data_IF_456039197310
#
_entry.id   IF_456039197310
#
_cell.length_a   1.000
_cell.length_b   1.000
_cell.length_c   1.000
_cell.angle_alpha   90.00
_cell.angle_beta   90.00
_cell.angle_gamma   90.00
#
_symmetry.space_group_name_H-M   'P 1'
#
loop_
_entity.id
_entity.type
_entity.pdbx_description
1 polymer ?
#
# COMPACT_ATOMS: atom_id res chain seq x y z
N UNK A 1 -9.01 -11.66 58.07
CA UNK A 1 -9.15 -10.92 56.56
C UNK A 1 -7.18 -10.47 55.67
N UNK A 2 -7.29 -10.59 54.61
CA UNK A 2 -5.78 -10.31 54.29
C UNK A 2 -5.80 -8.94 53.50
N UNK A 3 -4.66 -8.59 53.44
CA UNK A 3 -4.09 -7.60 52.61
C UNK A 3 -4.98 -6.81 51.50
N UNK A 4 -4.87 -8.12 51.06
CA UNK A 4 -5.43 -7.66 49.30
C UNK A 4 -7.05 -7.56 49.46
N UNK A 5 -7.71 -8.05 50.42
CA UNK A 5 -8.82 -7.84 50.61
C UNK A 5 -9.31 -6.91 50.96
N UNK A 6 -8.84 -6.19 52.03
CA UNK A 6 -8.49 -4.80 52.60
C UNK A 6 -8.29 -3.73 51.51
N UNK A 7 -7.27 -3.72 50.62
CA UNK A 7 -7.10 -3.18 49.54
C UNK A 7 -8.69 -3.01 48.57
N UNK A 8 -9.10 -4.38 47.93
CA UNK A 8 -10.42 -4.39 47.32
C UNK A 8 -11.59 -3.37 48.26
N UNK A 9 -11.71 -3.81 49.08
CA UNK A 9 -13.10 -2.65 50.45
C UNK A 9 -12.91 -1.06 50.29
N UNK A 10 -10.78 -0.64 50.76
CA UNK A 10 -11.08 0.68 50.45
C UNK A 10 -10.38 1.05 49.12
N UNK A 11 -10.65 0.19 47.91
CA UNK A 11 -11.36 0.91 46.21
C UNK A 11 -12.71 1.00 46.03
N UNK A 12 -13.10 0.21 46.74
CA UNK A 12 -14.82 0.18 46.82
C UNK A 12 -15.38 1.51 47.51
N UNK A 13 -14.84 1.43 49.03
CA UNK A 13 -15.90 2.15 49.78
C UNK A 13 -15.43 4.09 49.87
N UNK A 14 -14.28 4.19 49.10
CA UNK A 14 -13.50 5.29 48.86
C UNK A 14 -13.70 5.41 47.73
N UNK A 15 -13.70 5.22 46.66
CA UNK A 15 -13.53 5.12 45.26
C UNK A 15 -12.07 5.83 45.00
N UNK A 16 -11.00 4.96 45.64
CA UNK A 16 -9.36 5.17 45.68
C UNK A 16 -8.71 4.15 45.02
N UNK A 17 -8.47 5.13 44.06
CA UNK A 17 -7.44 4.12 42.92
C UNK A 17 -5.88 3.45 44.19
N UNK A 18 -5.97 2.50 44.65
CA UNK A 18 -4.73 1.59 45.29
C UNK A 18 -3.78 0.74 44.27
N UNK A 19 -2.56 0.35 44.59
CA UNK A 19 -2.42 -0.52 43.87
C UNK A 19 -1.62 -0.72 44.87
N UNK A 20 -0.96 -2.35 45.09
CA UNK A 20 -0.44 -2.76 45.98
C UNK A 20 0.74 -4.14 45.31
N UNK A 21 1.78 -4.09 45.53
CA UNK A 21 2.73 -4.70 44.89
C UNK A 21 3.52 -5.71 46.70
N UNK A 22 3.56 -7.24 46.12
CA UNK A 22 4.18 -7.68 47.40
C UNK A 22 5.07 -8.92 46.70
N UNK A 23 6.20 -8.47 47.26
CA UNK A 23 7.37 -9.70 46.99
C UNK A 23 7.31 -10.86 48.30
N UNK A 24 7.51 -11.94 47.52
CA UNK A 24 7.75 -13.38 48.27
C UNK A 24 9.23 -13.36 48.13
N UNK A 25 9.43 -14.29 49.60
CA UNK A 25 10.71 -14.40 50.14
C UNK A 25 11.49 -15.27 49.05
N UNK A 26 10.92 -15.81 48.48
CA UNK A 26 11.71 -16.34 46.75
C UNK A 26 11.79 -15.61 45.95
N UNK A 27 11.23 -13.99 46.11
CA UNK A 27 11.32 -12.67 45.29
C UNK A 27 10.27 -12.91 43.65
N UNK A 28 9.43 -13.46 43.78
CA UNK A 28 8.31 -13.66 43.06
C UNK A 28 7.54 -12.60 43.47
N UNK A 29 7.01 -11.36 42.40
CA UNK A 29 6.64 -10.32 42.61
C UNK A 29 5.19 -10.68 42.16
N UNK A 30 4.27 -9.91 43.57
CA UNK A 30 2.46 -10.33 42.71
C UNK A 30 2.29 -8.90 43.13
N UNK A 31 1.10 -8.42 41.95
CA UNK A 31 0.61 -7.33 42.11
C UNK A 31 -0.81 -7.24 42.02
N UNK A 32 -1.55 -6.23 42.46
CA UNK A 32 -2.94 -6.04 42.44
C UNK A 32 -2.80 -4.00 42.31
N UNK A 33 -3.65 -3.85 41.42
CA UNK A 33 -4.43 -2.89 40.89
C UNK A 33 -6.02 -2.46 40.58
N UNK A 34 -6.23 -1.39 41.25
CA UNK A 34 -7.92 -0.91 41.26
C UNK A 34 -7.88 -0.92 39.83
N UNK A 35 -9.09 -1.49 39.23
CA UNK A 35 -10.27 -1.42 37.99
C UNK A 35 -10.00 -0.15 37.12
N UNK A 36 -9.58 0.89 38.04
CA UNK A 36 -9.92 2.49 37.26
C UNK A 36 -7.90 3.09 36.90
N UNK A 37 -6.97 2.35 37.18
CA UNK A 37 -5.18 2.61 37.28
C UNK A 37 -4.90 1.29 37.02
N UNK A 38 -3.45 1.65 36.90
CA UNK A 38 -2.45 0.64 36.87
C UNK A 38 -1.39 0.89 37.37
N UNK A 39 -0.87 -0.32 38.06
CA UNK A 39 0.41 0.22 39.07
C UNK A 39 1.32 1.38 37.96
N UNK A 40 1.94 1.09 36.91
CA UNK A 40 2.59 1.77 35.89
C UNK A 40 2.12 3.42 36.27
N UNK A 41 0.74 3.70 35.84
CA UNK A 41 0.22 4.99 36.13
C UNK A 41 0.08 5.86 38.03
N UNK A 42 0.20 4.76 38.81
CA UNK A 42 0.32 4.95 40.20
C UNK A 42 1.68 5.63 40.25
N UNK A 43 2.59 4.57 40.34
CA UNK A 43 4.23 5.03 40.20
C UNK A 43 4.52 6.04 39.39
N UNK A 44 3.92 6.33 38.60
CA UNK A 44 4.40 7.33 37.39
C UNK A 44 4.00 8.75 38.27
N UNK A 45 2.93 8.99 38.60
CA UNK A 45 2.04 9.80 39.65
C UNK A 45 2.55 9.90 40.93
N UNK A 46 3.24 8.61 42.03
CA UNK A 46 4.07 8.58 42.56
C UNK A 46 5.21 9.64 42.59
N UNK A 47 6.20 9.49 41.38
CA UNK A 47 7.37 10.23 41.13
C UNK A 47 6.82 11.60 41.12
N UNK A 48 6.02 11.96 40.48
CA UNK A 48 5.60 13.32 39.83
C UNK A 48 5.62 13.97 41.61
N UNK A 49 4.82 13.41 42.53
CA UNK A 49 4.05 13.97 43.62
C UNK A 49 4.98 13.83 45.16
N UNK A 50 5.91 13.43 44.87
CA UNK A 50 6.93 12.40 45.77
C UNK A 50 8.30 13.49 45.26
N UNK A 51 8.58 13.69 44.21
CA UNK A 51 10.09 14.02 43.87
C UNK A 51 11.06 12.89 43.49
N UNK A 52 10.66 11.70 43.97
CA UNK A 52 11.35 10.36 43.75
C UNK A 52 11.53 10.07 42.60
N UNK A 53 12.84 9.65 41.95
CA UNK A 53 13.08 9.26 40.79
C UNK A 53 13.00 7.42 40.73
N UNK A 54 12.13 7.03 39.95
CA UNK A 54 11.84 5.44 40.27
C UNK A 54 12.31 4.99 39.05
N UNK A 55 12.52 6.07 37.64
CA UNK A 55 12.70 5.71 36.53
C UNK A 55 14.28 5.66 36.47
N UNK A 56 14.79 4.91 35.85
CA UNK A 56 16.08 5.05 35.80
C UNK A 56 16.35 5.94 34.38
N UNK A 57 17.89 6.60 33.82
CA UNK A 57 18.18 7.69 32.91
C UNK A 57 17.69 7.04 31.79
N UNK A 58 17.54 5.33 31.40
CA UNK A 58 17.28 4.75 29.87
C UNK A 58 15.84 4.89 29.76
N UNK A 59 15.20 4.78 30.39
CA UNK A 59 13.78 4.88 30.90
C UNK A 59 12.82 6.31 30.29
N UNK A 60 14.04 7.69 31.43
CA UNK A 60 13.49 8.96 31.09
C UNK A 60 13.88 9.33 29.85
N UNK A 61 15.03 9.23 28.98
CA UNK A 61 14.94 9.19 28.23
C UNK A 61 14.82 8.88 26.98
N UNK A 62 14.18 7.52 27.19
CA UNK A 62 12.99 6.64 25.98
C UNK A 62 11.45 7.52 25.69
N UNK A 63 11.03 8.08 27.85
CA UNK A 63 10.04 8.57 27.43
C UNK A 63 10.01 10.46 26.46
N UNK A 64 11.45 10.80 26.58
CA UNK A 64 11.42 12.06 26.03
C UNK A 64 11.67 12.06 24.44
N UNK A 65 12.15 10.67 24.25
CA UNK A 65 12.23 10.62 22.60
C UNK A 65 10.61 10.45 21.86
N UNK A 66 10.12 9.68 22.91
CA UNK A 66 8.63 9.15 22.53
C UNK A 66 7.72 10.68 22.17
N UNK A 67 8.23 11.59 23.55
CA UNK A 67 7.29 12.89 23.42
C UNK A 67 7.74 14.04 22.32
N UNK A 68 9.05 13.41 21.52
CA UNK A 68 9.56 14.37 20.84
C UNK A 68 8.96 13.66 19.51
N UNK A 69 9.27 12.79 19.04
CA UNK A 69 8.43 12.04 18.04
C UNK A 69 7.31 11.93 18.09
N UNK A 70 6.44 12.27 19.11
CA UNK A 70 5.13 12.56 18.86
C UNK A 70 4.59 14.10 18.47
N UNK A 71 5.17 14.86 19.37
CA UNK A 71 5.25 16.52 18.83
C UNK A 71 5.64 16.75 17.01
N UNK A 72 6.65 15.83 16.86
CA UNK A 72 7.00 15.77 15.33
C UNK A 72 6.30 15.11 14.23
N UNK A 73 5.21 14.31 14.75
CA UNK A 73 4.62 13.87 14.24
C UNK A 73 3.06 14.79 14.39
N UNK A 74 2.97 14.91 15.34
CA UNK A 74 1.42 16.14 15.15
C UNK A 74 1.83 17.34 14.41
N UNK A 75 3.19 17.96 14.22
CA UNK A 75 3.26 19.40 13.43
C UNK A 75 3.31 18.65 11.87
N UNK A 76 3.77 17.48 11.66
CA UNK A 76 3.87 16.99 10.30
C UNK A 76 2.12 16.29 10.00
N UNK A 77 1.51 15.95 10.76
CA UNK A 77 0.11 16.06 10.52
C UNK A 77 -0.99 17.24 10.47
N UNK A 78 -0.48 18.39 10.86
CA UNK A 78 -1.10 19.67 10.41
C UNK A 78 -0.06 20.16 9.28
N UNK A 79 0.84 20.55 9.33
CA UNK A 79 1.58 20.97 7.65
C UNK A 79 0.65 19.53 6.01
N UNK A 80 0.26 18.30 6.60
CA UNK A 80 -0.44 17.71 5.83
C UNK A 80 -1.78 17.94 5.30
N UNK A 81 -2.71 18.55 6.90
CA UNK A 81 -3.62 19.12 6.50
C UNK A 81 -3.78 20.61 5.85
N UNK A 82 -2.46 21.34 6.34
CA UNK A 82 -2.44 22.75 5.27
C UNK A 82 -2.45 22.70 3.52
N UNK A 83 -1.45 21.42 3.50
CA UNK A 83 -1.50 20.82 2.09
C UNK A 83 -2.50 20.68 0.97
N UNK A 84 -3.08 19.84 2.17
CA UNK A 84 -4.69 19.51 1.70
C UNK A 84 -5.85 20.41 1.21
N UNK A 85 -5.31 21.69 1.94
CA UNK A 85 -6.16 22.95 2.08
C UNK A 85 -7.23 23.16 3.15
N UNK A 86 -6.61 22.05 4.36
CA UNK A 86 -7.43 22.34 5.40
C UNK A 86 -7.08 23.07 6.65
N UNK A 87 -7.89 23.70 7.29
CA UNK A 87 -7.11 24.60 8.25
C UNK A 87 -6.28 25.81 8.10
N UNK A 88 -6.80 26.15 7.13
CA UNK A 88 -6.07 27.02 6.34
C UNK A 88 -6.25 28.53 6.91
N UNK A 89 -7.74 28.71 7.64
CA UNK A 89 -8.37 30.32 8.12
C UNK A 89 -7.26 31.05 9.29
N UNK A 90 -6.39 29.67 9.85
CA UNK A 90 -5.84 30.41 11.21
C UNK A 90 -4.36 31.14 10.32
N UNK A 91 -4.18 30.87 9.37
CA UNK A 91 -2.57 31.12 8.78
C UNK A 91 -2.94 32.40 8.07
N UNK A 92 -1.66 32.83 8.58
CA UNK A 92 -1.40 34.17 7.72
C UNK A 92 -0.67 34.66 6.17
N UNK A 93 -1.16 34.95 5.59
CA UNK A 93 -0.29 35.12 3.79
C UNK A 93 0.87 34.42 3.71
N UNK A 94 1.79 35.08 4.86
CA UNK A 94 3.42 34.73 4.47
C UNK A 94 3.05 33.42 4.74
N UNK A 95 2.90 32.45 5.67
CA UNK A 95 2.84 31.01 5.47
C UNK A 95 1.94 30.11 4.25
N UNK A 96 1.04 31.18 3.76
CA UNK A 96 0.23 30.42 2.72
C UNK A 96 1.36 30.32 1.69
N UNK A 97 2.39 31.34 1.36
CA UNK A 97 3.26 31.38 -0.09
C UNK A 97 3.80 30.12 0.16
N UNK A 98 4.62 29.52 0.74
CA UNK A 98 5.43 28.35 0.64
C UNK A 98 4.42 26.71 0.66
N UNK A 99 3.27 27.43 1.01
CA UNK A 99 2.23 26.02 0.91
C UNK A 99 1.85 26.05 -0.52
N UNK A 100 1.26 27.19 -1.29
CA UNK A 100 0.87 27.51 -2.85
C UNK A 100 2.01 27.10 -3.80
N UNK A 101 3.64 27.22 -2.95
CA UNK A 101 4.50 27.05 -4.07
C UNK A 101 5.02 25.84 -4.23
N UNK A 102 5.28 25.24 -3.11
CA UNK A 102 5.01 23.60 -3.03
C UNK A 102 4.13 22.70 -3.40
N UNK A 103 2.81 23.10 -3.67
CA UNK A 103 1.59 22.26 -4.61
C UNK A 103 2.21 22.82 -5.67
N UNK A 104 2.49 24.04 -6.60
CA UNK A 104 2.28 24.06 -7.94
C UNK A 104 3.76 23.49 -8.38
N UNK A 105 4.72 23.64 -7.55
CA UNK A 105 5.80 22.31 -8.28
C UNK A 105 5.69 21.19 -7.82
N UNK A 106 4.89 20.54 -6.69
CA UNK A 106 4.67 19.05 -6.78
C UNK A 106 3.55 19.01 -8.17
N UNK A 107 2.39 19.64 -8.60
CA UNK A 107 1.61 19.53 -9.43
C UNK A 107 2.33 19.73 -11.24
N UNK A 108 3.12 20.44 -10.98
CA UNK A 108 4.35 20.47 -12.19
C UNK A 108 4.91 19.14 -12.66
N UNK A 109 5.32 18.76 -11.56
CA UNK A 109 6.37 17.49 -11.40
C UNK A 109 5.34 15.91 -11.66
N UNK A 110 4.06 16.12 -11.08
CA UNK A 110 3.23 15.02 -11.65
C UNK A 110 2.91 15.22 -12.82
N UNK A 111 2.71 16.22 -13.41
CA UNK A 111 2.43 16.39 -14.74
C UNK A 111 3.51 16.14 -15.79
N UNK A 112 4.60 16.34 -15.39
CA UNK A 112 5.72 16.28 -16.56
C UNK A 112 6.07 14.72 -16.64
N UNK A 113 5.57 14.12 -15.11
CA UNK A 113 5.65 12.35 -15.00
C UNK A 113 4.62 12.00 -15.92
N UNK A 114 3.69 11.90 -15.31
CA UNK A 114 2.60 11.81 -16.54
C UNK A 114 2.62 11.75 -17.91
N UNK A 115 2.95 13.16 -18.43
CA UNK A 115 3.40 13.01 -19.75
C UNK A 115 4.32 12.28 -20.40
N UNK A 116 5.73 12.19 -19.87
CA UNK A 116 6.69 11.04 -19.69
C UNK A 116 5.99 9.25 -19.79
N UNK A 117 5.58 9.26 -19.19
CA UNK A 117 4.77 7.78 -19.09
C UNK A 117 3.86 7.92 -20.60
N UNK A 118 3.29 9.02 -20.94
CA UNK A 118 2.33 8.86 -22.25
C UNK A 118 3.10 8.88 -23.25
N UNK A 119 3.49 9.74 -23.37
CA UNK A 119 5.07 9.46 -24.56
C UNK A 119 5.59 8.06 -24.58
N UNK A 120 5.93 7.06 -23.23
CA UNK A 120 6.45 6.11 -23.59
C UNK A 120 5.44 4.84 -23.83
N UNK A 121 4.24 4.99 -23.85
CA UNK A 121 2.98 4.28 -24.40
C UNK A 121 3.04 4.74 -26.00
N UNK A 122 2.89 5.87 -26.36
CA UNK A 122 2.66 6.56 -27.42
C UNK A 122 3.85 5.70 -28.94
N UNK A 123 5.21 5.74 -28.33
CA UNK A 123 6.29 4.95 -28.77
C UNK A 123 5.71 3.48 -28.95
N UNK A 124 5.37 2.70 -27.52
CA UNK A 124 5.27 1.52 -27.77
C UNK A 124 3.91 1.05 -28.62
N UNK A 125 2.97 1.77 -29.04
CA UNK A 125 1.99 1.92 -29.51
C UNK A 125 2.92 1.33 -31.13
N UNK A 126 3.08 2.92 -32.11
CA UNK A 126 3.71 2.73 -32.97
C UNK A 126 4.95 1.93 -33.32
N UNK A 127 5.67 1.02 -32.53
CA UNK A 127 6.89 -0.11 -32.64
C UNK A 127 5.50 -1.59 -32.64
N UNK A 128 4.52 -1.50 -32.20
CA UNK A 128 3.93 -3.04 -32.12
C UNK A 128 3.07 -2.53 -33.49
N UNK A 129 2.41 -1.69 -33.89
CA UNK A 129 1.57 -1.46 -35.38
C UNK A 129 2.87 -1.41 -36.28
N UNK A 130 4.20 -1.07 -36.26
CA UNK A 130 5.06 -1.30 -37.65
C UNK A 130 5.40 -3.37 -37.12
N UNK A 131 5.35 -3.48 -36.01
CA UNK A 131 5.53 -4.79 -36.20
C UNK A 131 4.31 -5.72 -36.84
N UNK A 132 3.36 -5.26 -36.44
CA UNK A 132 2.27 -6.13 -36.76
C UNK A 132 1.76 -5.84 -38.19
N UNK A 133 2.51 -4.82 -38.83
CA UNK A 133 2.56 -4.27 -40.88
C UNK A 133 3.32 -5.42 -40.88
N UNK A 134 4.97 -5.29 -40.38
CA UNK A 134 6.09 -6.83 -40.83
C UNK A 134 5.01 -7.55 -40.96
N UNK A 135 5.10 -8.54 -39.63
CA UNK A 135 4.32 -10.00 -39.39
C UNK A 135 3.21 -9.91 -40.36
N UNK A 136 2.18 -9.21 -40.76
CA UNK A 136 1.51 -9.14 -41.79
C UNK A 136 2.09 -9.46 -43.58
N UNK A 137 2.65 -8.64 -43.61
CA UNK A 137 3.34 -8.66 -44.61
C UNK A 137 3.86 -10.06 -45.37
N UNK A 138 4.77 -10.77 -44.16
CA UNK A 138 5.49 -11.72 -44.25
C UNK A 138 4.64 -13.02 -44.28
N UNK A 139 3.88 -12.88 -43.19
CA UNK A 139 2.31 -14.17 -43.38
C UNK A 139 1.31 -13.76 -44.77
N UNK A 140 1.20 -12.90 -45.15
CA UNK A 140 0.92 -12.74 -46.65
C UNK A 140 1.82 -13.60 -47.91
N UNK A 141 3.18 -12.69 -47.74
CA UNK A 141 3.98 -13.44 -48.56
C UNK A 141 4.06 -15.46 -48.33
N UNK A 142 3.75 -15.41 -46.98
CA UNK A 142 4.23 -17.20 -46.97
C UNK A 142 2.89 -17.85 -47.37
N UNK A 143 1.81 -17.44 -47.35
CA UNK A 143 0.70 -17.36 -48.11
C UNK A 143 0.39 -17.93 -49.84
N UNK A 144 1.05 -16.31 -50.20
CA UNK A 144 1.14 -16.80 -51.81
C UNK A 144 2.51 -18.05 -52.31
N UNK A 145 3.63 -18.13 -51.57
CA UNK A 145 4.49 -19.03 -52.07
C UNK A 145 3.82 -20.35 -51.36
N UNK A 146 2.89 -21.06 -50.54
CA UNK A 146 2.17 -22.27 -50.05
C UNK A 146 0.80 -22.16 -50.99
N UNK A 147 0.38 -21.02 -51.83
CA UNK A 147 -0.81 -21.17 -52.96
C UNK A 147 -0.07 -21.65 -54.15
N UNK A 148 0.88 -21.03 -54.54
CA UNK A 148 1.61 -21.10 -55.86
C UNK A 148 2.22 -22.49 -55.61
N UNK A 149 1.92 -23.92 -54.84
CA UNK A 149 2.56 -24.86 -54.90
C UNK A 149 1.10 -25.63 -55.71
N UNK A 150 -0.07 -25.37 -55.48
CA UNK A 150 -1.27 -25.90 -55.84
C UNK A 150 -2.06 -25.86 -57.27
N UNK A 151 -1.23 -24.65 -57.86
CA UNK A 151 -1.70 -24.69 -59.58
C UNK A 151 -1.29 -25.38 -60.36
N UNK A 152 -0.31 -26.34 -60.48
CA UNK A 152 -0.06 -27.62 -61.38
C UNK A 152 -0.45 -28.74 -61.35
N UNK A 153 -1.71 -28.43 -60.90
CA UNK A 153 -2.70 -30.48 -61.66
C UNK A 153 -4.02 -29.95 -61.92
N UNK A 154 -3.98 -29.25 -63.23
CA UNK A 154 -5.04 -29.75 -64.19
C UNK A 154 -4.97 -28.87 -65.54
N UNK A 155 -4.77 -29.31 -66.18
CA UNK A 155 -4.91 -28.77 -67.77
C UNK A 155 -6.01 -29.97 -68.53
N UNK A 156 -7.06 -29.27 -68.71
CA UNK A 156 -8.03 -29.40 -69.81
C UNK A 156 -9.70 -30.02 -69.31
N UNK A 157 -10.14 -28.54 -69.94
CA UNK A 157 -11.56 -29.29 -70.04
C UNK A 157 -12.46 -27.39 -70.03
N UNK A 158 -13.09 -27.29 -70.76
CA UNK A 158 -14.58 -26.82 -71.77
C UNK A 158 -15.52 -26.38 -70.53
N UNK A 159 -15.86 -24.91 -70.90
CA UNK A 159 -17.55 -24.32 -70.85
C UNK A 159 -18.17 -24.18 -69.43
N UNK A 160 -18.78 -22.96 -69.14
CA UNK A 160 -20.36 -22.47 -68.91
C UNK A 160 -20.40 -22.89 -67.54
N UNK A 161 -21.12 -22.00 -67.10
CA UNK A 161 -22.65 -21.07 -66.54
C UNK A 161 -22.36 -21.87 -65.09
N UNK A 162 -22.28 -21.16 -64.02
CA UNK A 162 -23.41 -20.72 -62.98
C UNK A 162 -23.64 -21.91 -61.92
N UNK A 163 -23.49 -21.58 -60.72
CA UNK A 163 -24.20 -21.73 -59.81
C UNK A 163 -23.17 -21.68 -58.03
N UNK A 164 -24.22 -21.18 -57.34
CA UNK A 164 -23.75 -21.10 -56.15
C UNK A 164 -23.31 -22.47 -55.27
N UNK A 165 -22.65 -21.99 -54.08
CA UNK A 165 -22.33 -22.77 -52.43
C UNK A 165 -21.06 -23.23 -52.46
N UNK A 166 -20.67 -23.68 -51.59
CA UNK A 166 -18.89 -23.54 -51.29
C UNK A 166 -18.49 -24.41 -50.53
N UNK A 167 -16.96 -24.71 -50.69
CA UNK A 167 -16.07 -25.39 -50.12
C UNK A 167 -14.84 -25.76 -50.56
N UNK A 168 -13.47 -26.10 -50.12
CA UNK A 168 -13.54 -26.30 -48.74
C UNK A 168 -12.16 -25.58 -47.96
N UNK A 169 -12.50 -25.04 -46.94
CA UNK A 169 -11.40 -24.41 -46.15
C UNK A 169 -10.57 -26.10 -45.39
N UNK A 170 -9.29 -25.87 -45.51
CA UNK A 170 -8.48 -26.51 -44.69
C UNK A 170 -7.73 -25.43 -43.86
N UNK A 171 -7.87 -24.96 -42.51
CA UNK A 171 -7.36 -25.99 -41.63
C UNK A 171 -8.35 -25.21 -40.20
N UNK A 172 -9.02 -25.88 -39.24
CA UNK A 172 -9.07 -25.00 -37.72
C UNK A 172 -7.69 -25.21 -37.67
N UNK A 173 -6.96 -24.48 -36.58
CA UNK A 173 -6.09 -24.12 -35.82
C UNK A 173 -7.41 -24.32 -34.82
N UNK A 174 -7.79 -25.08 -33.72
CA UNK A 174 -7.62 -25.10 -32.24
C UNK A 174 -6.51 -24.48 -31.64
N UNK A 175 -6.96 -23.55 -31.40
CA UNK A 175 -5.63 -22.40 -29.87
C UNK A 175 -6.16 -23.60 -29.05
N UNK A 176 -5.22 -24.53 -28.43
CA UNK A 176 -5.58 -25.24 -26.86
C UNK A 176 -5.22 -23.72 -25.36
N UNK A 177 -6.00 -23.89 -25.10
CA UNK A 177 -5.84 -22.84 -24.05
C UNK A 177 -4.49 -22.90 -23.09
N UNK A 178 -3.67 -22.54 -23.01
CA UNK A 178 -2.68 -22.40 -21.69
C UNK A 178 -3.15 -22.14 -20.68
N UNK A 179 -2.98 -23.45 -19.72
CA UNK A 179 -3.37 -23.75 -18.79
C UNK A 179 -1.99 -23.13 -17.86
N UNK A 180 -2.07 -22.32 -17.10
CA UNK A 180 -0.98 -21.48 -16.29
C UNK A 180 -0.65 -22.90 -15.00
N UNK A 181 0.86 -23.85 -15.31
CA UNK A 181 1.00 -24.30 -14.14
C UNK A 181 1.96 -23.29 -13.02
N UNK A 182 0.61 -23.30 -11.92
CA UNK A 182 1.38 -22.87 -10.77
C UNK A 182 1.56 -23.88 -9.95
N UNK A 183 3.29 -23.48 -9.87
CA UNK A 183 3.94 -24.66 -9.05
C UNK A 183 4.47 -23.43 -7.70
N UNK A 184 3.51 -23.33 -6.55
CA UNK A 184 3.98 -23.29 -5.59
C UNK A 184 4.71 -23.81 -4.48
N UNK A 185 6.11 -24.28 -4.90
CA UNK A 185 6.74 -25.03 -3.47
C UNK A 185 6.92 -24.29 -2.60
N UNK A 186 7.13 -25.03 -1.38
CA UNK A 186 7.13 -24.65 0.31
C UNK A 186 8.65 -24.60 0.31
#
# INVERSE_FOLDING_TARGET
GGILKKAKEITVLCDAQVSLVVFSSTGKMSEYSSPSTTLVKILDRYQKASGKKLWDAKHEFLSNEVERIKKENDSMQIKLRHLKGEDLTSLHPKELIPIEEALENGLANVRASQMEFLRALKKNERNLEDENKRLSYILHQQQISMGGNVREVDHHGYHQKGRDYPSPIPFAFRLQPIQPNLHQNK
#
